data_IF_716506697575
#
_entry.id   IF_716506697575
#
_cell.length_a   1.000
_cell.length_b   1.000
_cell.length_c   1.000
_cell.angle_alpha   90.00
_cell.angle_beta   90.00
_cell.angle_gamma   90.00
#
_symmetry.space_group_name_H-M   'P 1'
#
loop_
_entity.id
_entity.type
_entity.pdbx_description
1 polymer ?
#
# COMPACT_ATOMS: atom_id res chain seq x y z
N UNK A 1 -14.60 24.86 -22.27
CA UNK A 1 -14.88 25.33 -23.23
C UNK A 1 -16.43 25.17 -23.53
N UNK A 2 -17.00 26.46 -23.77
CA UNK A 2 -18.34 26.87 -24.23
C UNK A 2 -18.36 27.09 -25.79
N UNK A 3 -19.17 26.60 -26.18
CA UNK A 3 -19.73 26.42 -27.69
C UNK A 3 -20.62 26.06 -27.89
N UNK A 4 -21.33 25.96 -29.32
CA UNK A 4 -22.45 25.37 -30.30
C UNK A 4 -21.66 24.19 -30.83
N UNK A 5 -22.39 23.04 -30.14
CA UNK A 5 -22.35 21.95 -30.55
C UNK A 5 -23.22 20.98 -31.32
N UNK A 6 -24.07 21.57 -31.61
CA UNK A 6 -24.91 21.16 -32.88
C UNK A 6 -25.99 22.35 -33.51
N UNK A 7 -26.44 22.58 -34.76
CA UNK A 7 -27.52 23.44 -34.97
C UNK A 7 -28.04 23.12 -36.09
N UNK A 8 -29.30 23.16 -35.96
CA UNK A 8 -30.42 23.12 -37.39
C UNK A 8 -30.33 24.40 -37.92
N UNK A 9 -30.12 24.03 -39.55
CA UNK A 9 -30.15 25.44 -40.65
C UNK A 9 -31.79 25.09 -41.37
N UNK A 10 -31.99 25.96 -41.65
CA UNK A 10 -33.37 25.92 -42.66
C UNK A 10 -33.24 27.20 -44.18
N UNK A 11 -33.45 27.18 -44.99
CA UNK A 11 -33.32 27.98 -46.08
C UNK A 11 -31.70 28.16 -46.73
N UNK A 12 -31.04 27.45 -47.10
CA UNK A 12 -29.63 27.47 -47.54
C UNK A 12 -28.62 28.06 -46.53
N UNK A 13 -28.96 27.60 -45.40
CA UNK A 13 -28.08 27.92 -44.22
C UNK A 13 -28.41 29.70 -44.08
N UNK A 14 -29.18 29.89 -44.45
CA UNK A 14 -29.48 31.46 -44.52
C UNK A 14 -30.58 31.69 -43.05
N UNK A 15 -30.93 30.63 -42.17
CA UNK A 15 -31.81 30.95 -40.84
C UNK A 15 -31.43 29.82 -40.13
N UNK A 16 -30.88 29.98 -39.04
CA UNK A 16 -30.70 29.28 -38.23
C UNK A 16 -32.02 29.00 -37.30
N UNK A 17 -32.46 27.90 -37.13
CA UNK A 17 -33.74 27.97 -36.26
C UNK A 17 -33.95 26.48 -34.76
N UNK A 18 -32.75 25.95 -34.69
CA UNK A 18 -32.08 25.44 -33.40
C UNK A 18 -30.85 25.36 -33.44
N UNK A 19 -29.68 25.28 -31.61
CA UNK A 19 -29.01 25.58 -31.75
C UNK A 19 -29.02 24.77 -30.33
N UNK A 20 -28.02 23.75 -30.14
CA UNK A 20 -27.63 22.62 -29.26
C UNK A 20 -26.31 23.31 -28.20
N UNK A 21 -26.09 24.65 -27.58
CA UNK A 21 -24.98 25.13 -26.97
C UNK A 21 -24.79 24.56 -25.57
N UNK A 22 -23.26 24.60 -25.41
CA UNK A 22 -23.08 23.72 -23.37
C UNK A 22 -23.23 25.29 -23.00
N UNK A 23 -23.99 25.44 -22.22
CA UNK A 23 -23.70 26.69 -21.36
C UNK A 23 -22.90 26.09 -20.64
N UNK A 24 -22.01 27.19 -19.84
CA UNK A 24 -20.45 26.97 -18.97
C UNK A 24 -20.93 26.11 -17.58
N UNK A 25 -19.75 25.27 -17.69
CA UNK A 25 -19.92 24.46 -16.58
C UNK A 25 -18.67 23.68 -17.09
N UNK A 26 -18.61 23.19 -18.51
CA UNK A 26 -17.87 22.16 -18.79
C UNK A 26 -18.25 20.78 -18.70
N UNK A 27 -18.28 20.02 -19.89
CA UNK A 27 -18.37 18.41 -19.50
C UNK A 27 -17.04 18.42 -18.65
N UNK A 28 -17.57 17.82 -17.44
CA UNK A 28 -16.27 17.45 -15.95
C UNK A 28 -16.39 15.79 -16.56
N UNK A 29 -15.66 15.59 -17.49
CA UNK A 29 -15.27 13.77 -17.49
C UNK A 29 -14.29 13.68 -16.58
N UNK A 30 -14.82 13.36 -15.43
CA UNK A 30 -14.21 12.48 -14.58
C UNK A 30 -14.37 11.04 -14.92
N UNK A 31 -12.86 10.80 -15.11
CA UNK A 31 -12.71 9.44 -16.03
C UNK A 31 -12.59 8.24 -14.44
N UNK A 32 -12.97 7.37 -14.29
CA UNK A 32 -12.94 6.22 -13.52
C UNK A 32 -11.44 5.56 -13.26
N UNK A 33 -11.15 6.14 -11.66
CA UNK A 33 -9.48 5.44 -11.45
C UNK A 33 -9.83 3.98 -10.66
N UNK A 34 -9.10 3.06 -10.96
CA UNK A 34 -9.29 1.72 -10.40
C UNK A 34 -9.09 1.73 -9.37
N UNK A 35 -9.89 0.83 -8.49
CA UNK A 35 -9.78 0.86 -6.81
C UNK A 35 -9.28 -0.42 -6.68
N UNK A 36 -8.31 -1.10 -5.91
CA UNK A 36 -7.47 -2.17 -5.42
C UNK A 36 -8.46 -2.96 -4.37
N UNK A 37 -8.41 -4.19 -4.15
CA UNK A 37 -8.66 -5.34 -3.30
C UNK A 37 -7.67 -6.00 -3.18
N UNK A 38 -7.48 -6.29 -1.51
CA UNK A 38 -6.55 -7.37 -1.08
C UNK A 38 -7.02 -8.36 -1.85
N UNK A 39 -5.84 -9.23 -2.63
CA UNK A 39 -6.08 -10.99 -2.99
C UNK A 39 -6.15 -11.42 -1.72
N UNK A 40 -5.05 -11.28 -0.84
CA UNK A 40 -4.22 -11.60 0.17
C UNK A 40 -4.61 -11.06 1.24
N UNK A 41 -5.81 -11.44 2.10
CA UNK A 41 -6.45 -10.79 3.34
C UNK A 41 -5.76 -10.93 4.98
N UNK A 42 -4.97 -12.52 5.08
CA UNK A 42 -3.83 -13.15 5.90
C UNK A 42 -2.74 -13.32 5.57
N UNK A 43 -0.90 -13.23 5.70
CA UNK A 43 0.03 -14.00 4.95
C UNK A 43 0.56 -14.34 5.91
N UNK A 44 1.22 -15.65 6.29
CA UNK A 44 1.82 -16.39 7.04
C UNK A 44 3.50 -16.48 6.00
N UNK A 45 4.07 -15.94 6.80
CA UNK A 45 5.63 -15.80 6.35
C UNK A 45 6.62 -16.09 7.60
N UNK A 46 7.20 -17.84 7.00
CA UNK A 46 7.47 -18.59 8.23
C UNK A 46 9.35 -17.61 7.58
N UNK A 47 9.96 -17.12 9.01
CA UNK A 47 11.45 -16.12 8.94
C UNK A 47 12.23 -18.05 9.73
N UNK A 48 11.44 -18.64 9.87
CA UNK A 48 12.60 -20.30 10.44
C UNK A 48 13.10 -19.96 12.07
N UNK A 49 13.88 -21.03 12.27
CA UNK A 49 14.30 -21.28 13.53
C UNK A 49 15.57 -20.18 13.44
N UNK A 50 16.13 -19.58 14.64
CA UNK A 50 16.84 -18.63 14.33
C UNK A 50 17.83 -19.41 15.61
N UNK A 51 19.43 -19.37 15.62
CA UNK A 51 20.24 -20.04 16.45
C UNK A 51 21.08 -18.41 17.04
N UNK A 52 20.99 -18.56 18.31
CA UNK A 52 21.51 -17.26 18.85
C UNK A 52 23.15 -16.93 18.26
N UNK A 53 24.00 -18.32 17.71
CA UNK A 53 25.16 -18.07 16.59
C UNK A 53 24.58 -16.83 15.51
N UNK A 54 23.69 -16.83 15.14
CA UNK A 54 23.00 -16.07 13.96
C UNK A 54 22.81 -15.02 13.81
N UNK A 55 22.86 -14.11 15.00
CA UNK A 55 22.87 -12.33 15.88
C UNK A 55 23.60 -11.98 16.69
N UNK A 56 24.99 -12.53 16.78
CA UNK A 56 26.10 -12.44 17.53
C UNK A 56 25.64 -11.12 18.20
N UNK A 57 25.54 -9.56 18.11
CA UNK A 57 25.45 -8.54 18.88
C UNK A 57 23.64 -7.90 18.54
N UNK A 58 23.69 -7.08 19.29
CA UNK A 58 22.67 -6.17 19.08
C UNK A 58 22.81 -4.86 17.79
N UNK A 59 21.49 -5.31 16.72
CA UNK A 59 21.60 -4.62 15.54
C UNK A 59 22.15 -5.78 14.31
N UNK A 60 23.03 -7.09 14.70
CA UNK A 60 22.48 -7.99 14.14
C UNK A 60 21.14 -8.49 13.60
N UNK A 61 20.96 -9.07 12.24
CA UNK A 61 20.06 -9.38 11.48
C UNK A 61 20.19 -11.19 10.98
N UNK A 62 18.85 -11.74 10.67
CA UNK A 62 19.18 -12.56 9.86
C UNK A 62 18.93 -12.68 8.54
N UNK A 63 18.95 -13.64 7.28
CA UNK A 63 18.56 -13.53 6.16
C UNK A 63 17.16 -13.65 6.11
N UNK A 64 16.85 -12.13 5.17
CA UNK A 64 15.50 -12.24 4.82
C UNK A 64 14.47 -13.21 4.33
N UNK A 65 13.38 -13.19 4.22
CA UNK A 65 12.00 -13.96 3.57
C UNK A 65 11.22 -13.14 2.82
N UNK A 66 11.66 -13.40 1.55
CA UNK A 66 10.93 -12.25 0.48
C UNK A 66 8.82 -12.97 0.69
N UNK A 67 8.01 -12.31 0.10
CA UNK A 67 6.90 -12.48 -0.06
C UNK A 67 5.91 -11.57 -0.44
N UNK A 68 5.46 -11.25 -1.40
CA UNK A 68 4.40 -10.17 -1.73
C UNK A 68 2.88 -10.20 -1.52
N UNK A 69 2.57 -9.08 -1.37
CA UNK A 69 1.21 -8.73 -1.13
C UNK A 69 0.47 -8.25 -2.39
N UNK A 70 -0.40 -9.32 -3.04
CA UNK A 70 -0.73 -9.41 -4.24
C UNK A 70 -2.18 -8.52 -4.25
N UNK A 71 -2.71 -7.45 -5.25
CA UNK A 71 -4.00 -6.76 -5.32
C UNK A 71 -4.24 -6.93 -6.41
N UNK A 72 -6.01 -6.73 -6.58
CA UNK A 72 -6.37 -6.59 -7.91
C UNK A 72 -7.27 -5.45 -8.40
N UNK A 73 -6.74 -4.80 -9.09
CA UNK A 73 -7.32 -3.30 -9.58
C UNK A 73 -7.90 -3.63 -10.62
N UNK A 74 -9.29 -2.73 -10.08
CA UNK A 74 -10.67 -2.83 -11.48
C UNK A 74 -11.39 -1.82 -11.53
N UNK A 75 -12.16 -1.61 -12.56
CA UNK A 75 -12.71 -0.18 -12.25
C UNK A 75 -12.11 1.01 -13.28
N UNK A 76 -10.99 1.33 -13.64
CA UNK A 76 -10.89 2.54 -14.02
C UNK A 76 -10.87 1.98 -15.67
N UNK A 77 -11.33 3.15 -16.27
CA UNK A 77 -11.43 3.65 -17.62
C UNK A 77 -10.15 3.50 -18.03
N UNK A 78 -9.90 3.55 -19.38
CA UNK A 78 -8.84 2.54 -20.44
C UNK A 78 -7.79 4.22 -20.15
N UNK A 79 -6.14 4.11 -19.58
CA UNK A 79 -5.27 4.94 -19.45
C UNK A 79 -5.90 5.46 -18.41
N UNK A 80 -6.03 5.02 -17.30
CA UNK A 80 -6.12 5.43 -15.79
C UNK A 80 -5.48 4.86 -14.88
N UNK A 81 -4.68 5.26 -13.98
CA UNK A 81 -4.24 5.40 -12.81
C UNK A 81 -4.42 5.78 -11.30
N UNK A 82 -4.05 4.71 -10.62
CA UNK A 82 -4.17 5.26 -9.15
C UNK A 82 -2.93 5.46 -8.55
N UNK A 83 -2.67 6.41 -7.91
CA UNK A 83 -1.12 6.07 -7.12
C UNK A 83 -1.96 5.53 -5.22
N UNK A 84 -0.89 3.98 -5.40
CA UNK A 84 -1.24 3.49 -4.21
C UNK A 84 0.10 3.66 -3.28
N UNK A 85 -0.48 3.75 -2.18
CA UNK A 85 0.46 3.71 -0.68
C UNK A 85 -0.02 2.62 0.74
N UNK A 86 1.14 1.84 0.78
CA UNK A 86 0.56 1.57 1.96
C UNK A 86 1.31 1.68 3.17
N UNK A 87 0.87 1.32 4.81
CA UNK A 87 1.46 1.53 5.60
C UNK A 87 1.19 0.16 6.30
N UNK A 88 2.46 0.19 7.29
CA UNK A 88 2.65 -1.30 8.48
C UNK A 88 2.42 -0.98 9.49
N UNK A 89 1.39 -1.53 10.11
CA UNK A 89 1.15 -0.89 11.71
C UNK A 89 1.56 -2.33 12.39
N UNK A 90 2.18 -1.71 13.67
CA UNK A 90 2.50 -3.39 14.77
C UNK A 90 1.05 -3.61 15.70
N UNK A 91 0.40 -4.68 15.29
CA UNK A 91 -0.48 -5.05 16.14
C UNK A 91 -0.46 -4.85 17.56
N UNK A 92 0.95 -5.31 17.99
CA UNK A 92 1.35 -5.43 19.51
C UNK A 92 1.33 -4.70 19.92
N UNK A 93 1.98 -3.17 19.31
CA UNK A 93 2.54 -2.00 19.79
C UNK A 93 1.69 -0.57 18.78
N UNK A 94 0.16 -0.50 18.24
CA UNK A 94 0.06 0.28 17.87
C UNK A 94 0.34 2.09 17.81
N UNK A 95 1.26 2.00 19.01
CA UNK A 95 2.30 3.32 18.70
C UNK A 95 3.54 3.38 17.86
N UNK A 96 4.01 1.89 17.84
CA UNK A 96 5.44 2.11 17.17
C UNK A 96 5.20 2.64 16.09
N UNK A 97 6.57 3.77 15.61
CA UNK A 97 7.10 4.46 14.56
C UNK A 97 8.11 4.16 14.21
N UNK A 98 8.91 2.99 15.01
CA UNK A 98 10.14 2.70 14.94
C UNK A 98 10.25 1.75 13.45
N UNK A 99 11.56 1.20 13.09
CA UNK A 99 11.29 -0.15 11.99
C UNK A 99 11.37 -1.82 12.47
N UNK A 100 11.14 -1.65 13.61
CA UNK A 100 11.38 -2.83 14.52
C UNK A 100 9.98 -3.16 14.67
N UNK A 101 9.56 -4.50 14.39
CA UNK A 101 8.16 -4.83 14.84
C UNK A 101 8.26 -5.68 16.27
N UNK A 102 7.09 -5.21 16.95
CA UNK A 102 7.16 -5.68 18.63
C UNK A 102 6.78 -7.32 18.14
N UNK A 103 7.40 -8.12 18.94
CA UNK A 103 7.09 -9.76 19.13
C UNK A 103 5.26 -9.41 19.75
N UNK A 104 4.76 -10.67 19.32
CA UNK A 104 3.21 -10.91 20.03
C UNK A 104 2.93 -10.98 21.28
N UNK A 105 1.87 -10.88 22.35
CA UNK A 105 2.15 -11.19 23.86
C UNK A 105 2.33 -12.71 24.24
N UNK A 106 2.18 -13.33 22.90
CA UNK A 106 1.81 -14.92 23.14
C UNK A 106 3.84 -15.65 23.20
N UNK A 107 4.67 -14.71 22.74
CA UNK A 107 5.67 -14.93 22.26
C UNK A 107 6.13 -14.67 23.80
N UNK A 108 7.48 -15.88 23.73
CA UNK A 108 8.21 -16.07 25.11
C UNK A 108 9.81 -15.23 24.73
N UNK A 109 10.47 -16.05 23.62
CA UNK A 109 11.42 -15.26 23.34
C UNK A 109 11.64 -13.70 23.60
N UNK A 110 12.90 -12.99 23.90
CA UNK A 110 13.01 -11.98 24.10
C UNK A 110 14.44 -10.98 23.24
N UNK A 111 14.48 -10.14 23.50
CA UNK A 111 15.75 -9.24 22.63
C UNK A 111 15.61 -9.69 21.29
N UNK A 112 14.52 -9.94 20.85
CA UNK A 112 14.61 -9.72 19.12
C UNK A 112 13.27 -9.12 18.95
N UNK A 113 13.36 -8.83 17.88
CA UNK A 113 12.31 -8.20 16.87
C UNK A 113 12.10 -8.48 15.20
N UNK A 114 11.37 -8.05 14.79
CA UNK A 114 11.07 -8.28 12.71
C UNK A 114 11.05 -7.23 12.18
N UNK A 115 11.77 -7.00 11.45
CA UNK A 115 12.31 -5.77 10.29
C UNK A 115 11.27 -6.33 8.75
N UNK A 116 10.40 -5.30 8.29
CA UNK A 116 10.25 -5.27 7.22
C UNK A 116 10.86 -4.65 6.00
N UNK A 117 10.92 -5.18 4.97
CA UNK A 117 11.61 -4.37 4.09
C UNK A 117 10.89 -4.37 2.88
N UNK A 118 11.03 -3.43 2.08
CA UNK A 118 10.35 -3.17 0.61
C UNK A 118 11.45 -2.43 -0.19
N UNK A 119 11.44 -3.30 -1.26
CA UNK A 119 12.69 -3.39 -2.34
C UNK A 119 14.24 -3.03 -1.40
N UNK A 120 14.71 -3.70 -0.36
CA UNK A 120 15.34 -3.77 0.67
C UNK A 120 15.56 -2.45 1.08
N UNK A 121 15.10 -1.15 1.23
CA UNK A 121 14.77 0.02 2.36
C UNK A 121 13.38 -0.73 3.67
N UNK A 122 14.14 -0.42 4.89
CA UNK A 122 13.49 -0.76 6.05
C UNK A 122 12.02 0.24 5.81
N UNK A 123 11.32 -0.67 6.15
CA UNK A 123 9.61 -0.02 6.58
C UNK A 123 9.90 0.40 7.57
N UNK A 124 9.39 1.80 8.26
CA UNK A 124 8.67 1.90 9.49
C UNK A 124 7.29 1.67 9.59
N UNK A 125 7.19 1.27 11.06
CA UNK A 125 5.56 1.27 11.38
C UNK A 125 4.55 2.73 11.69
N UNK A 126 3.20 2.60 11.48
CA UNK A 126 2.51 3.87 11.15
C UNK A 126 1.27 3.59 12.17
N UNK A 127 0.32 5.04 11.83
CA UNK A 127 -0.87 4.01 12.65
C UNK A 127 -1.93 3.90 11.23
N UNK A 128 -2.64 2.40 11.67
CA UNK A 128 -3.64 2.46 10.72
C UNK A 128 -4.98 3.52 10.28
N UNK A 129 -4.21 3.46 9.31
CA UNK A 129 -4.87 4.64 8.95
C UNK A 129 -5.03 4.60 7.04
N UNK A 130 -5.37 5.11 6.57
CA UNK A 130 -5.93 5.09 4.76
C UNK A 130 -5.84 6.50 4.34
N UNK A 131 -5.57 7.73 5.24
CA UNK A 131 -5.61 8.83 5.26
C UNK A 131 -4.44 9.22 3.71
N UNK A 132 -4.03 10.10 3.45
CA UNK A 132 -3.13 10.71 2.44
C UNK A 132 -2.73 11.33 3.36
N UNK A 133 -1.22 11.60 3.06
CA UNK A 133 0.19 11.46 4.49
C UNK A 133 0.40 11.32 5.39
N UNK A 134 -0.64 9.89 6.10
CA UNK A 134 -0.30 9.09 6.88
C UNK A 134 1.20 8.92 7.35
N UNK A 135 1.59 8.58 8.36
CA UNK A 135 2.87 8.72 9.35
C UNK A 135 3.54 7.48 8.59
N UNK A 136 4.75 7.60 8.42
CA UNK A 136 5.66 6.47 7.68
C UNK A 136 4.70 5.88 6.26
N UNK A 137 3.72 6.22 5.87
CA UNK A 137 3.27 5.64 4.20
C UNK A 137 4.36 5.70 3.51
N UNK A 138 4.75 4.24 2.67
CA UNK A 138 5.36 4.27 1.34
C UNK A 138 4.51 4.25 0.27
N UNK A 139 5.05 4.83 -0.78
CA UNK A 139 4.62 4.61 -2.32
C UNK A 139 4.58 3.12 -2.33
N UNK A 140 3.64 2.15 -2.96
CA UNK A 140 3.68 1.22 -3.73
C UNK A 140 3.85 0.98 -5.07
N UNK A 141 3.65 2.06 -5.63
CA UNK A 141 3.85 2.36 -7.14
C UNK A 141 2.08 3.20 -7.77
N UNK A 142 2.04 2.47 -8.92
CA UNK A 142 1.25 3.14 -9.62
C UNK A 142 0.22 1.95 -10.51
N UNK A 143 -0.86 2.10 -10.31
CA UNK A 143 -1.49 0.34 -11.18
C UNK A 143 -2.83 0.98 -11.79
N UNK A 144 -3.29 0.90 -13.10
CA UNK A 144 -4.40 0.46 -13.86
C UNK A 144 -5.34 -0.45 -13.72
N UNK A 145 -6.17 -0.66 -14.02
CA UNK A 145 -6.23 -2.35 -14.27
C UNK A 145 -5.84 -3.24 -14.36
N UNK A 146 -5.72 -4.22 -13.58
CA UNK A 146 -4.99 -5.41 -13.12
C UNK A 146 -4.34 -5.88 -12.13
N UNK A 147 -3.34 -6.65 -11.82
CA UNK A 147 -2.96 -6.81 -10.75
C UNK A 147 -1.99 -6.13 -10.30
N UNK A 148 -1.46 -5.99 -9.25
CA UNK A 148 -0.37 -5.23 -8.68
C UNK A 148 0.46 -6.36 -7.14
N UNK A 149 1.74 -6.12 -7.86
CA UNK A 149 2.39 -7.14 -6.68
C UNK A 149 3.47 -6.45 -5.93
N UNK A 150 3.61 -6.53 -4.71
CA UNK A 150 4.42 -5.14 -3.74
C UNK A 150 5.24 -6.14 -2.88
N UNK A 151 6.39 -6.36 -3.49
CA UNK A 151 7.23 -7.29 -2.92
C UNK A 151 7.65 -6.46 -1.70
N UNK A 152 7.62 -7.43 -0.58
CA UNK A 152 8.62 -7.36 0.84
C UNK A 152 9.30 -8.39 0.79
N UNK A 153 10.03 -8.32 1.91
CA UNK A 153 11.30 -8.78 2.75
C UNK A 153 10.77 -8.72 4.41
N UNK A 154 10.84 -9.90 5.15
CA UNK A 154 11.05 -9.91 6.29
C UNK A 154 12.02 -10.85 7.38
N UNK A 155 12.76 -10.21 8.01
CA UNK A 155 14.15 -11.08 9.12
C UNK A 155 13.55 -10.24 10.61
N UNK A 156 14.45 -11.16 11.31
CA UNK A 156 14.93 -11.18 13.13
C UNK A 156 16.00 -9.94 13.00
N UNK A 157 15.74 -8.98 13.81
CA UNK A 157 16.74 -8.43 14.32
C UNK A 157 17.11 -8.43 15.77
N UNK A 158 17.97 -8.23 16.42
CA UNK A 158 18.40 -8.46 17.75
C UNK A 158 18.49 -7.38 18.37
N UNK A 159 17.33 -7.10 19.07
CA UNK A 159 17.23 -5.41 19.83
C UNK A 159 17.65 -5.76 21.30
N UNK A 160 18.22 -6.60 22.30
CA UNK A 160 18.92 -6.89 23.50
C UNK A 160 19.44 -8.17 23.69
N UNK A 161 19.59 -8.66 24.83
CA UNK A 161 19.95 -9.85 25.66
C UNK A 161 19.07 -11.03 25.27
N UNK A 162 19.27 -11.88 24.66
CA UNK A 162 18.42 -13.03 23.84
C UNK A 162 17.71 -14.39 25.40
N UNK A 163 16.77 -14.44 24.55
CA UNK A 163 16.31 -15.73 25.27
C UNK A 163 15.15 -16.54 24.05
N UNK A 164 16.00 -17.94 24.60
CA UNK A 164 14.78 -19.09 23.80
C UNK A 164 13.47 -19.25 23.75
N UNK A 165 12.80 -19.46 22.99
CA UNK A 165 11.21 -19.25 23.06
C UNK A 165 10.49 -18.92 21.73
N UNK A 166 9.35 -19.25 21.50
CA UNK A 166 8.78 -18.53 19.96
C UNK A 166 8.82 -17.11 20.15
N UNK A 167 9.22 -16.89 18.56
CA UNK A 167 8.69 -15.42 18.13
C UNK A 167 7.85 -15.17 17.28
N UNK A 168 6.90 -14.95 18.03
CA UNK A 168 5.72 -14.51 16.36
C UNK A 168 5.79 -13.39 16.30
N UNK A 169 5.12 -12.53 15.32
CA UNK A 169 5.31 -11.01 14.94
C UNK A 169 4.19 -10.88 13.97
N UNK A 170 3.30 -9.86 14.36
CA UNK A 170 1.76 -9.36 13.74
C UNK A 170 1.46 -8.32 13.27
N UNK A 171 1.87 -7.72 12.26
CA UNK A 171 1.68 -6.53 11.14
C UNK A 171 0.52 -6.49 10.85
N UNK A 172 -0.47 -4.95 10.56
CA UNK A 172 -1.57 -5.36 9.87
C UNK A 172 -0.83 -4.01 8.72
N UNK A 173 -1.87 -4.15 7.39
CA UNK A 173 -1.45 -3.38 6.40
C UNK A 173 -2.43 -2.46 5.54
N UNK A 174 -2.05 -1.48 5.57
CA UNK A 174 -3.22 -0.56 5.23
C UNK A 174 -2.96 0.52 4.36
N UNK A 175 -4.40 0.43 2.85
CA UNK A 175 -3.60 0.53 2.07
C UNK A 175 -4.38 1.94 1.60
N UNK A 176 -3.73 3.07 0.66
CA UNK A 176 -3.99 4.48 0.59
C UNK A 176 -4.13 4.17 -0.61
N UNK A 177 -5.29 5.13 -1.32
CA UNK A 177 -5.66 5.26 -3.23
C UNK A 177 -5.36 7.00 -3.38
N UNK A 178 -4.85 7.42 -4.31
CA UNK A 178 -4.52 8.32 -4.39
C UNK A 178 -4.67 8.78 -5.73
#
# INVERSE_FOLDING_TARGET
MTGEIAAGWAQDKGFKFMSFTVQGGGIEIKPRVPTCSAATKSLTVPLGDLSTTDVLYVGATTPAKSFSIVLNCSGGDTGTVTKTYMTLTDVSNKANRTDTLSLTPDSNAKGLGVQVLYNSTLVKFGPDSSATGNTNQFSTGSTGNGTLEIPLSARYIRTGSLSGGKANATASFTMSYQ
#
